data_IF_459293642502
#
_entry.id   IF_459293642502
#
_cell.length_a   1.000
_cell.length_b   1.000
_cell.length_c   1.000
_cell.angle_alpha   90.00
_cell.angle_beta   90.00
_cell.angle_gamma   90.00
#
_symmetry.space_group_name_H-M   'P 1'
#
loop_
_entity.id
_entity.type
_entity.pdbx_description
1 polymer ?
#
# COMPACT_ATOMS: atom_id res chain seq x y z
N UNK A 1 14.24 -27.72 8.65
CA UNK A 1 14.52 -26.07 8.41
C UNK A 1 12.65 -25.48 8.23
N UNK A 2 11.81 -24.88 8.65
CA UNK A 2 10.79 -24.16 8.11
C UNK A 2 11.08 -23.71 6.53
N UNK A 3 10.47 -23.57 5.67
CA UNK A 3 10.46 -23.30 4.57
C UNK A 3 9.96 -21.91 4.44
N UNK A 4 8.60 -21.99 5.34
CA UNK A 4 8.11 -20.59 5.25
C UNK A 4 8.90 -19.36 5.56
N UNK A 5 10.36 -19.96 6.24
CA UNK A 5 10.70 -18.24 6.97
C UNK A 5 11.65 -17.47 5.58
N UNK A 6 12.27 -18.85 4.63
CA UNK A 6 12.45 -18.10 3.48
C UNK A 6 11.84 -17.67 2.43
N UNK A 7 10.76 -18.55 2.47
CA UNK A 7 9.41 -18.09 1.43
C UNK A 7 8.92 -16.75 2.25
N UNK A 8 9.04 -15.93 2.99
CA UNK A 8 8.47 -14.98 3.61
C UNK A 8 9.82 -13.78 3.33
N UNK A 9 11.07 -14.29 3.42
CA UNK A 9 12.36 -13.07 3.02
C UNK A 9 12.15 -12.95 1.24
N UNK A 10 12.01 -13.53 0.74
CA UNK A 10 11.76 -13.59 -0.96
C UNK A 10 10.20 -12.77 -1.44
N UNK A 11 9.53 -12.98 -0.26
CA UNK A 11 8.06 -12.14 -0.71
C UNK A 11 8.03 -10.72 -0.18
N UNK A 12 8.76 -10.13 -0.93
CA UNK A 12 8.82 -8.30 -0.43
C UNK A 12 8.25 -7.95 -0.95
N UNK A 13 6.69 -6.56 -0.79
CA UNK A 13 6.36 -5.77 -2.05
C UNK A 13 7.27 -4.72 -1.63
N UNK A 14 7.39 -4.75 -2.92
CA UNK A 14 8.00 -3.43 -3.52
C UNK A 14 7.95 -2.08 -3.76
N UNK A 15 7.62 -1.61 -2.21
CA UNK A 15 7.29 -0.34 -2.15
C UNK A 15 8.52 0.31 -0.91
N UNK A 16 9.11 1.31 -1.99
CA UNK A 16 9.88 2.61 -1.27
C UNK A 16 9.17 3.98 -1.07
N UNK A 17 8.92 3.63 0.22
CA UNK A 17 8.58 5.47 0.22
C UNK A 17 9.53 6.55 -0.29
N UNK A 18 8.99 7.97 -0.62
CA UNK A 18 9.57 8.81 -1.18
C UNK A 18 9.66 9.60 -0.58
N UNK A 19 11.10 10.70 -0.34
CA UNK A 19 11.22 11.67 0.11
C UNK A 19 10.58 13.44 -0.30
N UNK A 20 10.26 14.26 0.18
CA UNK A 20 9.90 15.09 -0.76
C UNK A 20 10.76 15.63 -1.86
N UNK A 21 12.05 15.66 -1.22
CA UNK A 21 13.23 15.73 -1.73
C UNK A 21 13.14 14.99 -2.92
N UNK A 22 13.09 13.77 -3.14
CA UNK A 22 12.96 12.50 -3.87
C UNK A 22 12.51 12.78 -4.73
N UNK A 23 10.84 13.55 -4.36
CA UNK A 23 9.88 13.19 -5.71
C UNK A 23 10.15 14.40 -6.45
N UNK A 24 10.66 15.86 -5.54
CA UNK A 24 10.95 16.46 -6.70
C UNK A 24 12.31 16.55 -7.41
N UNK A 25 13.33 15.70 -7.08
CA UNK A 25 14.50 16.17 -7.91
C UNK A 25 14.82 15.92 -9.27
N UNK A 26 13.53 15.04 -9.97
CA UNK A 26 13.71 15.09 -11.52
C UNK A 26 13.47 16.66 -11.78
N UNK A 27 12.51 17.49 -11.00
CA UNK A 27 12.43 18.97 -11.73
C UNK A 27 13.50 19.78 -11.45
N UNK A 28 14.61 19.10 -10.18
CA UNK A 28 15.54 20.29 -10.04
C UNK A 28 16.57 20.51 -11.32
N UNK A 29 17.62 21.88 -10.69
CA UNK A 29 17.45 22.85 -10.12
C UNK A 29 16.26 23.74 -10.11
N UNK A 30 15.95 23.41 -11.64
CA UNK A 30 15.11 25.12 -12.12
C UNK A 30 13.33 24.82 -12.03
N UNK A 31 13.24 23.54 -11.02
CA UNK A 31 11.75 23.46 -10.81
C UNK A 31 11.02 22.98 -12.51
N UNK A 32 11.91 22.48 -13.23
CA UNK A 32 11.00 22.17 -13.90
C UNK A 32 11.41 21.03 -15.03
N UNK A 33 10.66 20.29 -15.96
CA UNK A 33 11.10 18.76 -16.19
C UNK A 33 10.17 18.82 -17.61
N UNK A 34 10.75 18.49 -18.99
CA UNK A 34 9.97 17.90 -19.89
C UNK A 34 9.12 19.04 -19.93
N UNK A 35 8.72 20.28 -19.44
CA UNK A 35 7.60 21.36 -19.67
C UNK A 35 6.67 21.41 -18.48
N UNK A 36 6.76 20.56 -17.59
CA UNK A 36 6.62 20.66 -16.69
C UNK A 36 6.85 21.31 -14.83
N UNK A 37 6.02 22.02 -14.46
CA UNK A 37 6.95 22.87 -13.36
C UNK A 37 5.78 22.13 -12.15
N UNK A 38 6.84 22.02 -10.91
CA UNK A 38 5.68 21.63 -9.38
C UNK A 38 5.18 23.03 -9.42
N UNK A 39 3.90 23.08 -8.86
CA UNK A 39 3.47 23.98 -8.39
C UNK A 39 3.10 23.79 -6.67
N UNK A 40 2.95 22.39 -6.30
CA UNK A 40 2.58 22.65 -5.08
C UNK A 40 3.15 20.94 -4.69
N UNK A 41 3.53 20.69 -3.47
CA UNK A 41 3.72 19.34 -3.17
C UNK A 41 2.97 19.54 -1.83
N UNK A 42 2.44 18.40 -1.23
CA UNK A 42 1.36 18.04 -0.13
C UNK A 42 1.67 16.43 -0.03
N UNK A 43 2.51 16.57 1.32
CA UNK A 43 2.78 15.19 2.16
C UNK A 43 1.13 14.73 3.30
N UNK A 44 0.64 13.87 3.52
CA UNK A 44 -0.47 13.83 4.01
C UNK A 44 -0.68 12.09 4.45
N UNK A 45 -1.14 11.51 5.71
CA UNK A 45 -1.75 10.54 5.95
C UNK A 45 -3.12 10.12 5.20
N UNK A 46 -3.12 9.25 4.29
CA UNK A 46 -4.72 8.62 3.99
C UNK A 46 -5.67 8.68 4.90
N UNK A 47 -7.03 9.00 4.92
CA UNK A 47 -7.88 8.76 5.68
C UNK A 47 -8.20 6.89 5.38
N UNK A 48 -8.64 6.65 6.64
CA UNK A 48 -8.84 4.91 6.44
C UNK A 48 -10.03 5.18 6.66
N UNK A 49 -10.85 4.73 5.77
CA UNK A 49 -12.29 4.82 6.05
C UNK A 49 -12.64 3.94 6.86
N UNK A 50 -12.28 2.69 7.31
CA UNK A 50 -13.25 1.56 7.36
C UNK A 50 -12.78 1.69 9.33
N UNK A 51 -11.75 2.12 9.37
CA UNK A 51 -11.13 2.80 11.14
C UNK A 51 -12.05 3.56 11.49
N UNK A 52 -12.68 4.67 10.63
CA UNK A 52 -12.93 5.83 10.75
C UNK A 52 -14.85 5.32 11.29
N UNK A 53 -15.16 4.15 10.34
CA UNK A 53 -16.37 3.41 10.66
C UNK A 53 -16.61 2.84 11.61
N UNK A 54 -15.35 1.94 12.18
CA UNK A 54 -15.10 1.11 12.91
C UNK A 54 -15.24 1.65 14.53
N UNK A 55 -14.77 3.39 14.55
CA UNK A 55 -15.06 3.84 15.36
C UNK A 55 -16.33 4.13 16.07
N UNK A 56 -17.26 4.90 15.23
CA UNK A 56 -18.63 4.52 15.27
C UNK A 56 -19.46 3.46 15.63
N UNK A 57 -18.69 1.88 14.70
CA UNK A 57 -19.93 1.04 14.47
C UNK A 57 -19.53 0.12 15.90
N UNK A 58 -18.45 -0.14 16.32
CA UNK A 58 -17.63 -0.71 16.74
C UNK A 58 -17.54 -2.18 16.55
N UNK A 59 -17.87 -2.52 15.47
CA UNK A 59 -17.57 -4.08 14.49
C UNK A 59 -16.55 -4.52 14.09
N UNK A 60 -15.71 -5.26 14.92
CA UNK A 60 -14.24 -5.43 14.72
C UNK A 60 -14.16 -6.45 13.43
N UNK A 61 -15.26 -7.14 13.46
CA UNK A 61 -15.59 -8.36 12.46
C UNK A 61 -15.68 -7.87 10.98
N UNK A 62 -16.17 -6.68 10.79
CA UNK A 62 -16.67 -5.99 9.58
C UNK A 62 -15.28 -5.21 9.32
N UNK A 63 -14.86 -4.54 10.58
CA UNK A 63 -13.28 -4.06 10.20
C UNK A 63 -12.28 -4.72 9.76
N UNK A 64 -12.50 -6.06 9.64
CA UNK A 64 -11.13 -6.97 9.45
C UNK A 64 -11.43 -7.27 8.73
N UNK A 65 -12.60 -7.56 8.14
CA UNK A 65 -13.13 -8.08 6.77
C UNK A 65 -12.82 -7.41 5.75
N UNK A 66 -13.22 -5.78 5.74
CA UNK A 66 -12.85 -5.04 4.46
C UNK A 66 -11.11 -4.60 4.47
N UNK A 67 -10.23 -5.04 5.51
CA UNK A 67 -9.11 -4.85 5.32
C UNK A 67 -8.63 -5.88 4.69
N UNK A 68 -8.95 -7.51 4.97
CA UNK A 68 -8.63 -8.34 4.50
C UNK A 68 -8.56 -8.31 3.08
N UNK A 69 -10.14 -7.76 3.02
CA UNK A 69 -10.31 -7.84 1.32
C UNK A 69 -9.81 -7.23 0.56
N UNK A 70 -9.41 -5.76 0.88
CA UNK A 70 -8.57 -4.94 0.04
C UNK A 70 -6.66 -5.31 0.23
N UNK A 71 -6.26 -6.43 1.46
CA UNK A 71 -5.12 -7.21 1.35
C UNK A 71 -4.89 -8.40 -0.23
N UNK A 72 -6.11 -8.78 0.17
CA UNK A 72 -6.18 -9.66 -0.94
C UNK A 72 -6.46 -9.19 -2.20
N UNK A 73 -7.00 -8.19 -2.58
CA UNK A 73 -6.81 -7.63 -3.72
C UNK A 73 -5.64 -6.79 -3.99
N UNK A 74 -4.90 -6.15 -3.79
CA UNK A 74 -3.72 -5.29 -3.35
C UNK A 74 -2.67 -5.51 -3.03
N UNK A 75 -2.03 -6.72 -2.33
CA UNK A 75 -0.82 -6.93 -1.39
C UNK A 75 -0.73 -8.73 -1.55
N UNK A 76 -1.47 -9.40 -1.65
CA UNK A 76 -1.17 -10.66 -1.76
C UNK A 76 -0.90 -10.94 -3.17
N UNK A 77 -1.33 -10.49 -4.00
CA UNK A 77 -1.27 -11.20 -5.80
C UNK A 77 0.44 -11.22 -5.83
N UNK A 78 0.90 -9.70 -5.32
CA UNK A 78 2.61 -9.54 -5.14
C UNK A 78 3.27 -10.79 -4.49
N UNK A 79 2.79 -11.14 -2.69
CA UNK A 79 3.55 -11.65 -1.85
C UNK A 79 3.44 -13.40 -3.34
N UNK A 80 2.36 -13.85 -3.47
CA UNK A 80 2.62 -14.90 -4.14
C UNK A 80 3.82 -14.73 -5.44
N UNK A 81 3.78 -13.81 -5.75
CA UNK A 81 4.50 -13.94 -7.19
C UNK A 81 6.36 -14.62 -6.38
N UNK A 82 6.86 -14.19 -5.51
CA UNK A 82 7.82 -15.35 -5.32
C UNK A 82 7.44 -16.70 -4.60
N UNK A 83 6.34 -17.25 -4.20
CA UNK A 83 6.03 -18.68 -4.20
C UNK A 83 6.23 -19.89 -4.99
N UNK A 84 6.85 -20.46 -5.02
CA UNK A 84 7.09 -22.17 -5.44
C UNK A 84 6.35 -22.67 -5.24
N UNK A 85 5.52 -23.76 -6.39
CA UNK A 85 5.18 -24.84 -5.58
C UNK A 85 3.25 -24.96 -6.48
N UNK A 86 3.04 -24.26 -7.30
CA UNK A 86 1.84 -23.99 -8.19
C UNK A 86 0.56 -23.47 -7.07
N UNK A 87 -0.38 -23.65 -8.30
CA UNK A 87 -1.75 -23.13 -7.56
C UNK A 87 -2.32 -23.73 -6.30
N UNK A 88 -2.01 -24.63 -5.93
CA UNK A 88 -2.70 -25.29 -4.43
C UNK A 88 -1.56 -24.93 -3.44
N UNK A 89 -0.14 -24.68 -3.63
CA UNK A 89 0.39 -23.70 -2.34
C UNK A 89 -0.15 -22.44 -2.76
N UNK A 90 -0.48 -21.31 -3.75
CA UNK A 90 -0.29 -20.69 -3.69
C UNK A 90 -2.12 -19.91 -2.94
N UNK A 91 -2.91 -21.10 -3.43
CA UNK A 91 -4.42 -20.80 -2.61
C UNK A 91 -4.40 -21.17 -1.07
N UNK A 92 -3.67 -22.19 -0.85
CA UNK A 92 -3.22 -22.54 0.97
C UNK A 92 -2.51 -21.07 1.76
N UNK A 93 -1.68 -20.62 0.84
CA UNK A 93 -0.96 -19.39 1.46
C UNK A 93 -1.62 -18.33 1.60
N UNK A 94 -3.18 -18.08 0.54
CA UNK A 94 -3.55 -16.90 0.47
C UNK A 94 -5.00 -17.32 1.83
N UNK A 95 -5.62 -18.82 1.86
CA UNK A 95 -6.02 -18.72 2.94
C UNK A 95 -5.41 -18.24 4.71
N UNK A 96 -4.54 -19.10 4.57
CA UNK A 96 -3.66 -18.69 5.73
C UNK A 96 -3.60 -17.39 5.65
N UNK A 97 -3.03 -16.54 5.14
CA UNK A 97 -2.87 -14.97 5.40
C UNK A 97 -4.58 -14.52 5.61
N UNK A 98 -5.75 -14.54 4.83
CA UNK A 98 -6.27 -14.17 4.95
C UNK A 98 -7.45 -14.44 6.64
N UNK A 99 -6.72 -15.60 6.90
CA UNK A 99 -7.39 -15.92 8.59
C UNK A 99 -6.27 -15.34 9.28
N UNK A 100 -5.05 -15.06 9.24
CA UNK A 100 -4.23 -14.58 9.81
C UNK A 100 -4.16 -13.19 10.17
N UNK A 101 -4.95 -12.28 8.91
CA UNK A 101 -4.93 -10.94 9.08
C UNK A 101 -6.44 -10.57 9.71
N UNK A 102 -6.88 -11.36 9.13
CA UNK A 102 -8.88 -11.27 9.75
C UNK A 102 -8.45 -11.69 11.30
N UNK A 103 -8.20 -12.74 11.48
CA UNK A 103 -8.21 -12.90 13.38
C UNK A 103 -7.49 -11.50 14.63
N UNK A 104 -5.94 -11.18 13.59
CA UNK A 104 -5.22 -10.15 14.01
C UNK A 104 -5.52 -8.72 14.10
N UNK A 105 -6.47 -8.34 13.06
CA UNK A 105 -7.72 -7.34 13.13
C UNK A 105 -8.64 -7.00 13.80
N UNK A 106 -9.37 -8.72 13.86
CA UNK A 106 -10.41 -8.66 15.12
C UNK A 106 -10.26 -8.73 16.44
N UNK A 107 -9.11 -9.05 16.75
CA UNK A 107 -8.80 -9.64 17.96
C UNK A 107 -7.70 -7.86 18.49
N UNK A 108 -7.36 -7.52 17.75
CA UNK A 108 -7.07 -6.16 18.16
C UNK A 108 -7.11 -4.84 17.19
N UNK A 109 -8.51 -4.17 16.49
CA UNK A 109 -8.28 -3.20 15.77
C UNK A 109 -7.50 -2.27 15.52
N UNK A 110 -6.55 -2.00 14.80
CA UNK A 110 -5.71 -0.57 14.36
C UNK A 110 -5.58 0.19 13.16
N UNK A 111 -6.07 1.72 13.35
CA UNK A 111 -5.88 2.28 12.45
C UNK A 111 -4.63 1.96 11.33
N UNK A 112 -4.99 1.59 10.18
CA UNK A 112 -3.57 1.82 8.82
C UNK A 112 -3.57 2.95 8.24
N UNK A 113 -2.43 3.46 9.07
CA UNK A 113 -1.18 4.67 8.26
C UNK A 113 -1.00 4.75 6.64
N UNK A 114 -1.20 5.38 5.82
CA UNK A 114 -1.01 5.11 4.60
C UNK A 114 -0.16 6.70 4.49
N UNK A 115 0.81 6.90 4.13
CA UNK A 115 1.61 8.09 4.07
C UNK A 115 1.25 7.93 2.11
N UNK A 116 0.93 9.30 1.93
CA UNK A 116 0.24 9.53 0.37
C UNK A 116 1.22 11.38 0.13
N UNK A 117 1.85 11.44 -1.01
CA UNK A 117 2.04 12.70 -1.42
C UNK A 117 1.04 13.20 -2.82
N UNK A 118 0.32 14.45 -2.60
CA UNK A 118 -0.20 14.62 -4.04
C UNK A 118 0.94 15.61 -4.32
N UNK A 119 1.47 15.57 -5.59
CA UNK A 119 2.01 16.83 -6.41
C UNK A 119 1.61 16.89 -7.63
N UNK A 120 0.73 17.96 -7.42
CA UNK A 120 0.47 19.13 -8.71
C UNK A 120 1.48 19.51 -9.27
N UNK A 121 1.32 19.46 -10.38
CA UNK A 121 2.91 19.86 -12.11
C UNK A 121 1.32 21.00 -12.67
N UNK A 122 2.14 22.04 -13.12
CA UNK A 122 1.44 22.53 -14.19
C UNK A 122 2.17 22.28 -15.34
N UNK A 123 1.82 22.18 -16.91
CA UNK A 123 2.12 22.31 -18.27
C UNK A 123 2.52 23.78 -18.63
N UNK A 124 3.43 23.71 -19.40
CA UNK A 124 4.12 24.82 -19.88
C UNK A 124 3.33 24.92 -21.42
N UNK A 125 2.68 25.81 -21.44
CA UNK A 125 1.82 25.70 -22.67
C UNK A 125 2.90 26.19 -24.30
N UNK A 126 3.35 25.63 -24.85
CA UNK A 126 3.59 25.94 -26.13
C UNK A 126 3.43 27.17 -26.62
N UNK A 127 4.39 28.25 -27.31
CA UNK A 127 3.98 29.48 -27.91
C UNK A 127 3.35 28.75 -29.32
N UNK A 128 2.74 29.36 -29.77
CA UNK A 128 1.97 28.82 -31.15
C UNK A 128 2.74 29.83 -32.14
#
# INVERSE_FOLDING_TARGET
MPSGRLEFFWSVIPSVGRTETQLTAPFAPKNSFSGLTVEHLEAFDAEDQYWTKFQKDRDAATFARRWTEFARMMVFPTLLTALEGGPQASERLVERLESGVRERLTADPERVRIHLAKLTLAKRSWPR
#
